data_IF_525302386787
#
_entry.id   IF_525302386787
#
_cell.length_a   1.000
_cell.length_b   1.000
_cell.length_c   1.000
_cell.angle_alpha   90.00
_cell.angle_beta   90.00
_cell.angle_gamma   90.00
#
_symmetry.space_group_name_H-M   'P 1'
#
loop_
_entity.id
_entity.type
_entity.pdbx_description
1 polymer ?
#
# COMPACT_ATOMS: atom_id res chain seq x y z
N UNK A 1 -17.29 -16.69 -16.92
CA UNK A 1 -17.57 -17.29 -15.26
C UNK A 1 -15.95 -17.23 -14.90
N UNK A 2 -14.48 -17.45 -16.11
CA UNK A 2 -13.57 -16.94 -15.28
C UNK A 2 -13.06 -15.53 -14.66
N UNK A 3 -13.63 -14.54 -15.33
CA UNK A 3 -12.99 -13.24 -15.00
C UNK A 3 -13.87 -12.67 -13.86
N UNK A 4 -15.15 -12.97 -13.58
CA UNK A 4 -15.51 -12.51 -12.53
C UNK A 4 -15.16 -13.32 -11.07
N UNK A 5 -15.04 -14.49 -11.06
CA UNK A 5 -14.56 -15.18 -10.21
C UNK A 5 -12.76 -14.34 -9.67
N UNK A 6 -12.23 -14.62 -10.88
CA UNK A 6 -10.71 -13.72 -10.84
C UNK A 6 -10.97 -12.63 -9.92
N UNK A 7 -11.67 -11.42 -10.93
CA UNK A 7 -12.31 -10.42 -9.45
C UNK A 7 -12.62 -10.60 -8.45
N UNK A 8 -13.22 -11.23 -8.01
CA UNK A 8 -13.92 -11.40 -6.52
C UNK A 8 -12.92 -12.21 -5.90
N UNK A 9 -12.44 -13.10 -6.27
CA UNK A 9 -10.82 -13.47 -5.47
C UNK A 9 -9.98 -12.97 -5.25
N UNK A 10 -9.47 -12.19 -6.23
CA UNK A 10 -8.06 -11.72 -6.27
C UNK A 10 -8.64 -10.56 -5.05
N UNK A 11 -9.36 -9.89 -5.45
CA UNK A 11 -9.92 -8.61 -4.89
C UNK A 11 -10.23 -8.94 -3.04
N UNK A 12 -10.86 -9.82 -3.17
CA UNK A 12 -10.42 -10.76 -1.48
C UNK A 12 -9.52 -11.34 -1.30
N UNK A 13 -8.78 -11.56 -2.07
CA UNK A 13 -7.52 -12.52 -1.25
C UNK A 13 -6.34 -11.06 -1.27
N UNK A 14 -6.48 -9.81 -1.81
CA UNK A 14 -5.88 -8.84 -1.94
C UNK A 14 -6.15 -8.31 -0.46
N UNK A 15 -7.58 -7.52 -0.14
CA UNK A 15 -8.06 -7.24 0.87
C UNK A 15 -7.75 -8.28 2.54
N UNK A 16 -8.19 -9.05 2.18
CA UNK A 16 -8.28 -10.02 3.85
C UNK A 16 -6.71 -10.97 3.89
N UNK A 17 -5.80 -11.08 2.87
CA UNK A 17 -4.28 -11.18 3.00
C UNK A 17 -3.70 -10.32 4.36
N UNK A 18 -3.85 -9.13 3.67
CA UNK A 18 -3.61 -7.68 4.69
C UNK A 18 -3.96 -7.79 5.96
N UNK A 19 -5.50 -7.94 6.15
CA UNK A 19 -6.18 -7.85 7.20
C UNK A 19 -5.46 -8.79 8.28
N UNK A 20 -5.73 -10.25 7.83
CA UNK A 20 -5.11 -11.09 8.24
C UNK A 20 -3.53 -11.14 8.90
N UNK A 21 -2.81 -10.72 8.08
CA UNK A 21 -1.64 -10.41 8.61
C UNK A 21 -1.27 -8.72 9.67
N UNK A 22 -1.98 -8.05 9.55
CA UNK A 22 -2.11 -7.25 10.54
C UNK A 22 -2.70 -8.23 12.03
N UNK A 23 -3.93 -8.57 11.79
CA UNK A 23 -4.48 -9.44 12.93
C UNK A 23 -3.03 -10.29 13.72
N UNK A 24 -2.52 -11.15 12.84
CA UNK A 24 -0.89 -11.76 13.30
C UNK A 24 0.07 -10.79 13.98
N UNK A 25 -0.13 -9.65 13.08
CA UNK A 25 0.92 -8.94 13.96
C UNK A 25 0.59 -8.49 15.23
N UNK A 26 -0.84 -8.00 15.53
CA UNK A 26 -1.47 -7.72 16.48
C UNK A 26 -0.90 -8.36 17.65
N UNK A 27 -1.52 -9.80 17.51
CA UNK A 27 -1.07 -10.94 18.43
C UNK A 27 -0.19 -11.12 18.97
N UNK A 28 1.06 -10.71 18.33
CA UNK A 28 2.45 -11.05 18.42
C UNK A 28 2.97 -9.82 19.09
N UNK A 29 2.48 -8.59 18.83
CA UNK A 29 3.13 -7.78 19.89
C UNK A 29 2.18 -8.02 21.20
N UNK A 30 1.08 -8.33 21.28
CA UNK A 30 0.87 -7.98 22.71
C UNK A 30 1.63 -8.45 24.31
N UNK A 31 1.31 -7.90 25.05
CA UNK A 31 1.97 -8.62 26.01
C UNK A 31 1.69 -9.77 26.49
N UNK A 32 2.22 -10.53 26.42
CA UNK A 32 1.77 -11.82 27.15
C UNK A 32 2.10 -11.40 28.46
N UNK A 33 1.23 -12.20 30.21
CA UNK A 33 1.56 -12.18 31.38
C UNK A 33 2.56 -13.31 31.46
N UNK A 34 3.76 -12.71 31.53
CA UNK A 34 4.71 -13.72 31.80
C UNK A 34 4.85 -13.99 33.34
N UNK A 35 5.22 -15.40 33.98
CA UNK A 35 5.43 -15.33 35.30
C UNK A 35 7.04 -15.15 35.62
N UNK A 36 7.69 -14.82 36.89
CA UNK A 36 8.18 -14.21 37.47
C UNK A 36 9.21 -15.04 36.66
N UNK A 37 10.60 -14.37 35.85
CA UNK A 37 11.49 -15.23 36.27
C UNK A 37 11.83 -15.39 34.68
N UNK A 38 11.22 -15.14 33.85
CA UNK A 38 10.82 -15.53 32.20
C UNK A 38 11.40 -14.47 31.34
N UNK A 39 11.65 -12.98 32.03
CA UNK A 39 11.64 -11.93 31.42
C UNK A 39 12.89 -12.26 30.08
N UNK A 40 14.22 -12.78 30.28
CA UNK A 40 15.76 -12.66 29.52
C UNK A 40 15.15 -13.79 28.36
N UNK A 41 14.55 -14.69 28.33
CA UNK A 41 14.45 -15.38 26.71
C UNK A 41 13.51 -13.98 26.42
N UNK A 42 12.23 -13.74 27.13
CA UNK A 42 11.43 -13.09 25.78
C UNK A 42 12.23 -11.66 25.56
N UNK A 43 12.88 -11.24 25.97
CA UNK A 43 13.80 -9.97 25.34
C UNK A 43 14.63 -10.16 24.24
N UNK A 44 15.00 -11.69 24.18
CA UNK A 44 16.15 -12.39 23.22
C UNK A 44 15.39 -12.57 22.19
N UNK A 45 13.93 -12.74 22.26
CA UNK A 45 12.72 -12.95 20.85
C UNK A 45 12.36 -11.78 20.78
N UNK A 46 11.87 -11.03 21.52
CA UNK A 46 11.63 -9.55 20.64
C UNK A 46 12.72 -8.89 20.01
N UNK A 47 14.31 -8.75 20.18
CA UNK A 47 15.11 -8.33 19.49
C UNK A 47 15.20 -8.94 18.37
N UNK A 48 14.67 -9.89 17.78
CA UNK A 48 15.19 -10.70 16.39
C UNK A 48 13.92 -10.28 15.66
N UNK A 49 13.02 -9.47 15.82
CA UNK A 49 12.21 -8.82 14.99
C UNK A 49 11.34 -7.37 15.40
N UNK A 50 12.77 -6.99 15.24
CA UNK A 50 12.67 -5.58 15.53
C UNK A 50 11.31 -4.68 15.84
N UNK A 51 10.37 -5.33 14.67
CA UNK A 51 8.93 -4.79 14.70
C UNK A 51 8.30 -4.59 15.63
N UNK A 52 8.58 -5.63 16.80
CA UNK A 52 7.31 -5.93 17.76
C UNK A 52 7.27 -4.68 18.87
N UNK A 53 8.67 -4.17 18.69
CA UNK A 53 9.28 -2.69 19.32
C UNK A 53 8.48 -1.66 18.97
N UNK A 54 8.03 -1.80 17.51
CA UNK A 54 7.57 -0.22 17.10
C UNK A 54 6.22 0.18 17.62
N UNK A 55 6.02 1.44 17.66
CA UNK A 55 4.71 2.14 18.20
C UNK A 55 3.66 0.98 17.15
N UNK A 56 2.04 0.95 17.62
CA UNK A 56 1.15 0.95 17.11
C UNK A 56 1.26 1.66 15.28
N UNK A 57 1.04 3.14 15.70
CA UNK A 57 1.58 3.85 14.32
C UNK A 57 2.50 3.79 13.64
N UNK A 58 3.56 3.00 13.98
CA UNK A 58 4.83 2.87 12.97
C UNK A 58 4.30 0.85 12.14
N UNK A 59 3.44 0.45 12.85
CA UNK A 59 3.29 -0.99 12.12
C UNK A 59 2.22 -0.46 11.26
N UNK A 60 1.06 0.32 11.56
CA UNK A 60 0.30 1.04 11.15
C UNK A 60 0.97 1.57 9.40
N UNK A 61 1.80 2.08 9.68
CA UNK A 61 2.60 2.80 8.56
C UNK A 61 3.17 1.60 7.59
N UNK A 62 3.61 1.04 8.43
CA UNK A 62 4.60 -0.61 7.66
C UNK A 62 2.74 -1.12 6.66
N UNK A 63 2.18 -1.58 7.11
CA UNK A 63 0.54 -2.33 6.47
C UNK A 63 0.24 -1.37 5.28
N UNK A 64 0.36 -0.35 5.51
CA UNK A 64 0.04 0.75 4.79
C UNK A 64 0.64 1.00 3.55
N UNK A 65 2.09 1.26 4.02
CA UNK A 65 3.33 0.65 3.32
C UNK A 65 3.25 -0.42 1.83
N UNK A 66 3.10 -1.62 2.91
CA UNK A 66 2.98 -2.64 2.00
C UNK A 66 1.78 -3.27 1.10
N UNK A 67 0.72 -2.35 1.73
CA UNK A 67 -0.91 -2.26 0.58
C UNK A 67 -0.64 -1.68 -0.25
N UNK A 68 0.44 -0.49 -0.30
CA UNK A 68 0.42 0.75 -1.53
C UNK A 68 1.78 -0.23 -2.50
N UNK A 69 2.29 -1.25 -2.02
CA UNK A 69 3.63 -1.58 -2.67
C UNK A 69 3.00 -2.50 -3.31
N UNK A 70 1.83 -3.13 -2.62
CA UNK A 70 1.44 -3.91 -3.64
C UNK A 70 0.58 -3.88 -4.80
N UNK A 71 -0.72 -2.81 -4.47
CA UNK A 71 -0.85 -2.21 -5.68
C UNK A 71 0.27 -1.00 -6.71
N UNK A 72 0.92 -0.64 -6.49
CA UNK A 72 1.99 -0.16 -7.72
C UNK A 72 2.74 -1.57 -7.87
N UNK A 73 3.14 -2.52 -7.67
CA UNK A 73 3.56 -3.74 -8.02
C UNK A 73 2.92 -3.85 -9.26
N UNK A 74 1.57 -3.37 -9.29
CA UNK A 74 -0.01 -3.68 -10.70
C UNK A 74 0.26 -2.99 -11.28
N UNK A 75 0.77 -1.20 -11.02
CA UNK A 75 0.83 0.00 -12.09
C UNK A 75 2.34 -0.46 -12.66
N UNK A 76 3.24 -0.80 -11.94
CA UNK A 76 4.75 -1.21 -12.90
C UNK A 76 4.21 -2.79 -13.87
N UNK A 77 3.14 -3.32 -13.55
CA UNK A 77 2.94 -4.38 -14.32
C UNK A 77 2.26 -3.74 -16.03
N UNK A 78 1.21 -2.75 -15.73
CA UNK A 78 1.13 -1.92 -16.43
C UNK A 78 1.28 -0.96 -17.47
N UNK A 79 2.78 -0.79 -16.89
CA UNK A 79 4.19 0.22 -17.62
C UNK A 79 4.60 -0.67 -18.64
N UNK A 80 5.24 -1.72 -18.03
CA UNK A 80 6.36 -3.11 -18.48
C UNK A 80 5.40 -3.35 -19.55
N UNK A 81 3.88 -4.09 -19.30
CA UNK A 81 3.42 -4.43 -20.19
C UNK A 81 2.89 -3.75 -21.73
N UNK A 82 2.53 -2.50 -21.31
CA UNK A 82 2.60 -1.59 -22.35
C UNK A 82 4.04 -1.27 -23.12
N UNK A 83 5.15 -0.94 -22.29
CA UNK A 83 5.89 -1.30 -23.17
C UNK A 83 6.84 -2.46 -24.02
N UNK A 84 6.34 -3.22 -23.64
CA UNK A 84 6.36 -4.57 -24.49
C UNK A 84 5.56 -4.97 -26.00
N UNK A 85 4.41 -4.30 -25.29
CA UNK A 85 3.55 -4.29 -26.71
C UNK A 85 3.54 -3.06 -27.99
N UNK A 86 4.81 -2.53 -27.64
CA UNK A 86 5.57 -1.27 -28.18
C UNK A 86 4.33 0.10 -27.91
N UNK A 87 4.01 0.07 -27.48
CA UNK A 87 2.57 1.06 -27.29
C UNK A 87 3.59 1.87 -25.80
N UNK A 88 4.31 2.93 -26.58
CA UNK A 88 5.71 3.73 -25.86
C UNK A 88 4.91 5.06 -25.27
N UNK A 89 3.76 5.75 -25.79
CA UNK A 89 3.52 6.57 -25.76
C UNK A 89 2.77 6.45 -24.56
N UNK A 90 1.56 5.31 -24.21
CA UNK A 90 0.75 4.66 -23.49
C UNK A 90 1.68 4.77 -22.09
N UNK A 91 2.75 4.04 -22.26
CA UNK A 91 3.55 3.93 -21.24
C UNK A 91 4.59 4.86 -20.35
N UNK A 92 4.78 5.84 -21.24
CA UNK A 92 5.12 7.17 -20.69
C UNK A 92 3.98 7.97 -20.33
N UNK A 93 3.21 8.24 -20.25
CA UNK A 93 1.80 8.34 -19.73
C UNK A 93 1.57 7.49 -18.42
N UNK A 94 1.60 6.40 -18.86
CA UNK A 94 1.32 5.89 -17.09
C UNK A 94 2.22 5.93 -16.42
N UNK A 95 3.77 6.27 -16.65
CA UNK A 95 4.88 6.88 -15.81
C UNK A 95 4.46 8.30 -15.40
N UNK A 96 4.22 9.22 -16.17
CA UNK A 96 3.61 10.39 -15.62
C UNK A 96 2.70 10.28 -14.53
N UNK A 97 1.55 9.41 -15.17
CA UNK A 97 -0.17 9.58 -14.18
C UNK A 97 0.52 8.76 -12.90
N UNK A 98 1.27 7.31 -12.72
CA UNK A 98 1.58 6.85 -11.51
C UNK A 98 2.57 7.72 -10.52
N UNK A 99 3.56 8.48 -10.99
CA UNK A 99 4.43 8.96 -10.28
C UNK A 99 4.27 10.48 -9.83
N UNK A 100 2.67 11.19 -10.32
CA UNK A 100 2.27 12.01 -9.98
C UNK A 100 0.90 11.76 -8.37
N UNK A 101 0.58 10.50 -8.70
CA UNK A 101 -0.19 10.05 -7.62
C UNK A 101 0.27 9.34 -6.03
N UNK A 102 1.35 8.34 -6.45
CA UNK A 102 2.36 7.56 -6.08
C UNK A 102 3.30 8.84 -5.13
N UNK A 103 3.41 10.09 -5.46
CA UNK A 103 3.71 10.98 -4.39
C UNK A 103 2.71 11.72 -3.62
N UNK A 104 1.53 11.04 -3.99
CA UNK A 104 -0.14 11.72 -2.43
C UNK A 104 0.26 10.46 -1.94
N UNK A 105 0.43 9.43 -2.05
CA UNK A 105 0.38 8.05 -1.29
C UNK A 105 1.50 8.17 -0.26
N UNK A 106 2.47 8.44 -0.65
CA UNK A 106 3.40 8.75 0.27
C UNK A 106 2.79 9.89 2.20
N UNK A 107 1.98 10.12 1.81
CA UNK A 107 1.36 10.85 2.96
C UNK A 107 0.50 10.47 3.64
N UNK A 108 -0.06 8.94 2.71
CA UNK A 108 -1.09 7.98 3.61
C UNK A 108 -0.11 7.21 4.05
N UNK A 109 1.05 7.20 3.68
CA UNK A 109 1.97 6.14 4.82
C UNK A 109 2.13 6.75 5.83
N UNK A 110 2.79 7.72 6.05
CA UNK A 110 3.22 8.83 7.31
C UNK A 110 2.17 9.02 8.02
N UNK A 111 0.61 9.61 7.69
CA UNK A 111 -0.29 9.80 8.37
C UNK A 111 -0.76 9.20 9.81
N UNK A 112 -0.64 7.85 9.66
CA UNK A 112 -0.51 7.74 11.46
C UNK A 112 0.13 8.31 12.85
N UNK A 113 1.26 8.32 11.67
CA UNK A 113 2.52 9.34 12.39
C UNK A 113 2.06 10.44 13.00
N UNK A 114 1.45 10.73 12.87
CA UNK A 114 0.96 12.43 12.53
C UNK A 114 0.66 12.58 14.32
N UNK A 115 0.48 11.67 14.92
CA UNK A 115 0.25 11.64 16.70
C UNK A 115 1.19 11.53 16.86
N UNK A 116 2.20 10.78 16.80
CA UNK A 116 3.06 10.42 17.36
C UNK A 116 4.22 11.76 18.07
N UNK A 117 5.03 11.44 19.56
CA UNK A 117 5.33 13.11 19.91
C UNK A 117 6.80 13.18 19.30
N UNK A 118 7.36 11.52 19.05
CA UNK A 118 8.84 12.07 18.16
C UNK A 118 8.69 11.77 16.92
N UNK A 119 9.54 12.64 16.19
CA UNK A 119 9.70 12.33 14.32
C UNK A 119 10.22 11.16 14.45
N UNK A 120 9.70 10.53 12.66
CA UNK A 120 9.93 9.16 12.81
C UNK A 120 11.69 9.85 12.20
N UNK A 121 12.73 8.37 12.24
CA UNK A 121 13.89 8.67 11.65
C UNK A 121 13.84 8.55 10.03
N UNK A 122 14.94 8.69 9.01
CA UNK A 122 15.05 9.21 8.22
C UNK A 122 15.12 7.81 7.10
N UNK A 123 15.79 7.06 8.45
CA UNK A 123 15.90 5.38 7.72
C UNK A 123 14.52 5.22 7.65
N UNK A 124 14.08 5.21 8.35
CA UNK A 124 11.77 4.37 8.62
C UNK A 124 11.21 5.06 7.74
N UNK A 125 12.08 6.43 6.99
CA UNK A 125 11.14 7.37 5.96
C UNK A 125 11.54 6.44 4.56
N UNK A 126 12.71 6.46 4.60
CA UNK A 126 13.40 5.43 3.65
C UNK A 126 12.51 4.36 3.52
N UNK A 127 12.52 3.54 4.51
CA UNK A 127 12.11 1.92 4.15
C UNK A 127 10.97 1.85 3.73
N UNK A 128 9.94 2.97 4.07
CA UNK A 128 8.58 2.56 3.77
C UNK A 128 8.38 3.11 2.48
N UNK A 129 9.43 3.88 1.86
CA UNK A 129 9.35 4.57 0.96
C UNK A 129 9.85 3.03 -0.44
N UNK A 130 10.43 2.64 0.11
CA UNK A 130 11.49 1.43 -0.58
C UNK A 130 9.76 0.14 -0.75
N UNK A 131 9.72 0.19 0.56
CA UNK A 131 8.31 -0.91 0.39
C UNK A 131 7.22 -0.60 -0.31
N UNK A 132 6.80 1.00 -0.24
CA UNK A 132 5.90 1.45 -1.07
C UNK A 132 5.66 1.78 -2.72
N UNK A 133 7.17 2.30 -2.56
CA UNK A 133 7.07 2.59 -4.09
C UNK A 133 8.29 1.70 -5.03
N UNK A 134 9.06 1.50 -4.35
CA UNK A 134 10.25 0.04 -4.82
C UNK A 134 9.51 -0.95 -5.79
N UNK A 135 8.21 -1.23 -5.53
CA UNK A 135 7.32 -2.39 -6.06
C UNK A 135 6.63 -2.26 -7.46
N UNK A 136 6.74 -0.93 -7.91
CA UNK A 136 6.35 0.04 -9.18
C UNK A 136 7.52 -0.58 -10.09
N UNK A 137 8.77 -0.76 -9.89
CA UNK A 137 10.10 -0.91 -10.30
C UNK A 137 10.12 -1.99 -11.16
N UNK A 138 9.66 -2.83 -9.65
CA UNK A 138 9.72 -4.24 -9.87
C UNK A 138 9.03 -5.07 -11.21
N UNK A 139 7.73 -4.32 -10.92
CA UNK A 139 6.05 -5.18 -11.62
C UNK A 139 6.20 -4.16 -13.37
N UNK A 140 7.33 -3.18 -13.10
CA UNK A 140 7.91 -2.82 -14.51
C UNK A 140 8.75 -4.24 -15.52
N UNK A 141 9.74 -4.34 -14.45
CA UNK A 141 10.28 -5.67 -15.17
C UNK A 141 9.88 -6.96 -15.17
N UNK A 142 8.96 -6.62 -14.60
CA UNK A 142 7.94 -8.48 -14.78
C UNK A 142 7.34 -8.11 -15.76
N UNK A 143 6.34 -7.04 -16.01
CA UNK A 143 5.32 -6.68 -16.84
C UNK A 143 6.21 -6.77 -18.03
N UNK A 144 7.21 -6.05 -18.53
CA UNK A 144 8.10 -6.86 -20.27
C UNK A 144 7.69 -8.40 -20.62
N UNK A 145 7.83 -9.05 -19.22
CA UNK A 145 7.77 -10.45 -19.64
C UNK A 145 6.40 -10.84 -19.54
N UNK A 146 5.84 -10.80 -19.49
CA UNK A 146 4.26 -11.17 -19.14
C UNK A 146 3.04 -10.34 -19.79
N UNK A 147 2.58 -10.87 -20.72
CA UNK A 147 1.69 -10.62 -21.44
C UNK A 147 0.35 -11.28 -21.78
N UNK A 148 -0.04 -11.78 -20.32
CA UNK A 148 -1.11 -12.86 -20.12
C UNK A 148 -2.12 -12.26 -19.35
N UNK A 149 -3.40 -11.93 -20.01
CA UNK A 149 -4.50 -11.13 -19.57
C UNK A 149 -5.03 -11.76 -18.59
N UNK A 150 -5.19 -12.93 -18.21
CA UNK A 150 -5.52 -13.44 -17.44
C UNK A 150 -4.66 -12.80 -16.10
N UNK A 151 -3.39 -12.82 -16.36
CA UNK A 151 -2.08 -12.22 -15.16
C UNK A 151 -2.30 -11.17 -14.69
N UNK A 152 -2.76 -10.34 -16.08
CA UNK A 152 -2.83 -8.94 -15.48
C UNK A 152 -4.39 -8.75 -14.54
N UNK A 153 -5.30 -9.59 -15.17
CA UNK A 153 -6.39 -9.08 -14.28
C UNK A 153 -6.21 -9.52 -12.74
N UNK A 154 -5.34 -10.77 -12.16
CA UNK A 154 -5.12 -11.29 -11.22
C UNK A 154 -4.74 -10.41 -10.14
N UNK A 155 -3.31 -9.96 -11.18
CA UNK A 155 -2.61 -8.30 -9.94
C UNK A 155 -3.28 -7.08 -10.05
N UNK A 156 -4.10 -6.70 -11.19
CA UNK A 156 -5.12 -5.75 -10.72
C UNK A 156 -6.40 -5.79 -9.61
N UNK A 157 -6.75 -6.83 -9.68
CA UNK A 157 -7.42 -7.52 -8.43
C UNK A 157 -7.42 -7.50 -6.67
N UNK A 158 -5.79 -8.02 -7.18
CA UNK A 158 -4.99 -8.13 -6.08
C UNK A 158 -4.81 -6.77 -5.40
N UNK A 159 -4.43 -6.05 -6.39
CA UNK A 159 -4.22 -4.69 -6.18
C UNK A 159 -5.29 -3.64 -5.92
N UNK A 160 -6.50 -3.79 -6.26
CA UNK A 160 -7.77 -3.25 -5.72
C UNK A 160 -7.56 -3.67 -4.35
N UNK A 161 -7.66 -5.02 -4.22
CA UNK A 161 -8.28 -5.20 -2.85
C UNK A 161 -7.17 -4.95 -1.94
N UNK A 162 -5.85 -4.91 -1.62
CA UNK A 162 -4.84 -3.93 -1.44
C UNK A 162 -4.97 -2.53 -1.05
N UNK A 163 -5.63 -1.85 -1.81
CA UNK A 163 -5.73 -0.11 -1.56
C UNK A 163 -7.00 -0.48 -0.92
N UNK A 164 -8.13 -1.44 -1.53
CA UNK A 164 -9.43 -1.44 -0.28
C UNK A 164 -8.76 -1.73 1.24
N UNK A 165 -8.12 -2.02 1.35
CA UNK A 165 -7.23 -2.45 3.21
C UNK A 165 -6.28 -1.06 3.28
N UNK A 166 -6.01 -0.47 2.44
CA UNK A 166 -5.33 0.78 2.58
C UNK A 166 -6.60 1.90 2.92
N UNK A 167 -7.39 2.07 2.24
CA UNK A 167 -8.38 3.15 2.64
C UNK A 167 -9.18 3.32 3.66
N UNK A 168 -9.42 1.45 4.11
CA UNK A 168 -10.46 1.34 5.34
C UNK A 168 -9.05 1.47 6.27
N UNK A 169 -7.91 1.51 6.34
CA UNK A 169 -7.24 2.21 7.79
C UNK A 169 -7.31 3.44 7.58
N UNK A 170 -6.69 4.53 7.09
CA UNK A 170 -6.35 5.75 6.41
C UNK A 170 -8.14 6.16 7.08
N UNK A 171 -9.41 5.79 6.69
CA UNK A 171 -10.38 6.06 7.40
C UNK A 171 -10.55 6.08 8.73
N UNK A 172 -9.62 4.97 9.54
CA UNK A 172 -10.10 4.49 10.87
C UNK A 172 -9.15 5.61 11.41
N UNK A 173 -7.69 5.60 10.86
CA UNK A 173 -6.90 7.26 11.12
C UNK A 173 -7.64 7.87 11.35
N UNK A 174 -8.56 8.66 9.73
CA UNK A 174 -8.92 9.89 9.81
C UNK A 174 -10.34 10.10 10.91
N UNK A 175 -10.96 8.92 11.00
CA UNK A 175 -12.07 9.44 11.81
C UNK A 175 -11.57 9.38 13.48
N UNK A 176 -10.44 8.83 13.95
CA UNK A 176 -9.74 8.63 15.20
C UNK A 176 -9.47 9.97 15.62
N UNK A 177 -8.90 11.37 14.55
CA UNK A 177 -8.40 12.52 14.89
C UNK A 177 -9.75 13.46 15.13
N UNK A 178 -10.92 12.64 15.20
CA UNK A 178 -12.46 13.38 15.57
C UNK A 178 -12.30 14.71 14.67
N UNK A 179 -11.43 15.27 13.77
CA UNK A 179 -11.75 16.09 12.84
C UNK A 179 -12.50 15.94 11.69
N UNK A 180 -13.73 15.08 11.66
CA UNK A 180 -14.47 15.23 10.46
C UNK A 180 -14.30 16.26 9.49
N UNK A 181 -14.53 17.71 9.59
CA UNK A 181 -14.33 18.31 8.69
C UNK A 181 -13.36 17.81 7.91
N UNK A 182 -11.82 18.16 8.35
CA UNK A 182 -10.52 17.79 7.33
C UNK A 182 -11.13 16.39 6.57
N UNK A 183 -11.56 15.27 7.22
CA UNK A 183 -11.61 13.72 6.51
C UNK A 183 -12.62 14.66 5.31
N UNK A 184 -13.89 15.02 5.57
CA UNK A 184 -15.00 15.52 3.78
C UNK A 184 -14.00 16.06 3.43
N UNK A 185 -13.30 17.54 3.66
CA UNK A 185 -12.43 17.88 2.53
C UNK A 185 -11.51 17.55 2.03
N UNK A 186 -10.93 16.14 2.64
CA UNK A 186 -9.42 15.51 2.04
C UNK A 186 -9.95 14.46 1.02
N UNK A 187 -11.35 14.26 1.54
CA UNK A 187 -11.63 13.09 0.30
C UNK A 187 -12.49 13.87 -0.82
N UNK A 188 -12.89 15.07 -1.00
CA UNK A 188 -13.31 15.71 -2.08
C UNK A 188 -12.34 15.79 -2.78
N UNK A 189 -11.23 16.71 -1.68
CA UNK A 189 -9.81 16.90 -2.77
C UNK A 189 -8.97 16.00 -3.51
N UNK A 190 -9.49 15.06 -2.61
CA UNK A 190 -8.56 13.40 -2.94
C UNK A 190 -9.19 12.98 -4.12
N UNK A 191 -10.57 12.73 -3.97
CA UNK A 191 -11.17 12.10 -5.54
C UNK A 191 -11.18 13.35 -6.49
N UNK A 192 -11.16 14.55 -6.22
CA UNK A 192 -11.00 15.22 -7.29
C UNK A 192 -9.41 15.77 -8.30
N UNK A 193 -8.86 15.52 -7.50
CA UNK A 193 -7.28 15.34 -7.35
C UNK A 193 -7.04 13.82 -8.72
N UNK A 194 -7.51 12.53 -7.67
CA UNK A 194 -7.21 11.39 -8.96
C UNK A 194 -8.20 11.37 -10.06
N UNK A 195 -9.80 12.20 -10.31
CA UNK A 195 -10.57 11.92 -11.43
C UNK A 195 -9.63 12.66 -12.34
N UNK A 196 -8.53 14.06 -12.11
CA UNK A 196 -8.16 15.14 -12.81
C UNK A 196 -6.76 14.19 -13.27
N UNK A 197 -5.74 13.52 -12.30
CA UNK A 197 -4.93 12.79 -12.95
C UNK A 197 -5.44 11.55 -14.19
N UNK A 198 -6.49 11.17 -13.97
CA UNK A 198 -7.41 10.16 -14.76
C UNK A 198 -7.60 10.76 -16.19
N UNK A 199 -8.64 11.83 -15.92
CA UNK A 199 -8.27 12.46 -17.10
C UNK A 199 -7.18 13.52 -18.11
N UNK A 200 -6.05 13.98 -17.38
CA UNK A 200 -5.06 13.78 -18.38
C UNK A 200 -4.58 12.35 -18.84
N UNK A 201 -4.54 11.26 -18.54
CA UNK A 201 -4.22 10.21 -18.51
C UNK A 201 -5.08 9.87 -19.90
N UNK A 202 -6.16 10.19 -19.78
CA UNK A 202 -7.64 9.47 -21.04
C UNK A 202 -7.52 10.90 -22.34
N UNK A 203 -6.67 11.79 -21.78
CA UNK A 203 -6.66 13.14 -22.83
C UNK A 203 -5.48 12.74 -23.38
N UNK A 204 -4.27 12.21 -23.00
CA UNK A 204 -3.02 11.97 -23.71
C UNK A 204 -3.45 10.94 -24.56
N UNK A 205 -4.73 10.01 -24.80
CA UNK A 205 -4.99 8.82 -25.47
C UNK A 205 -4.45 7.62 -25.45
N UNK A 206 -4.53 7.06 -23.55
CA UNK A 206 -4.57 5.98 -23.07
C UNK A 206 -5.81 5.41 -22.97
#
# INVERSE_FOLDING_TARGET
MGFATLFVGGTAAGLLSLAYYEKWLSVRGAPRPYPPGSMAVTEARARRLGIAEWSPAKRMALLIAVGIGLHNFAEGLAIGGSAARGEIALATLLVIGFALHNATEGFGIVAPLAGETERPTWAFLIAMDVIGGGPTFLGTIVGTAFTSDVMSVLFLTLAAGSILYVVIQLLGVAHASRRQDLLYWGGLLGLAAGFLTDLVVAAGGA
#
